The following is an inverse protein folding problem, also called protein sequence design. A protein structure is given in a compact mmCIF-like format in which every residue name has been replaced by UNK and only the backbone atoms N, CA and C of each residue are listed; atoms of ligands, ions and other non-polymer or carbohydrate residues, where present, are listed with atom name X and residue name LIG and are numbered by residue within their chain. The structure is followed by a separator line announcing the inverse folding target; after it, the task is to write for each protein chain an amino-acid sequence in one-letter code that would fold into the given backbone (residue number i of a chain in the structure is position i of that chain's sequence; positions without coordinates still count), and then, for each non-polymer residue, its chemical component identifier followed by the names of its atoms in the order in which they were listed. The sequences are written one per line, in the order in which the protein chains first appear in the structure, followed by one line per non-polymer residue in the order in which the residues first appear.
data_IF_794284649190
#
_entry.id   IF_794284649190
#
_cell.length_a   1.000
_cell.length_b   1.000
_cell.length_c   1.000
_cell.angle_alpha   90.00
_cell.angle_beta   90.00
_cell.angle_gamma   90.00
#
_symmetry.space_group_name_H-M   'P 1'
#
loop_
_entity.id
_entity.type
_entity.pdbx_description
1 polymer ?
#
# COMPACT_ATOMS: atom_id res chain seq x y z
N UNK A 1 -47.14 14.14 24.84
CA UNK A 1 -45.97 13.42 23.97
C UNK A 1 -45.87 12.80 25.30
N UNK A 2 -45.27 11.23 24.53
CA UNK A 2 -44.63 9.87 25.52
C UNK A 2 -43.56 10.08 25.60
N UNK A 3 -42.85 9.97 26.66
CA UNK A 3 -41.57 10.34 27.41
C UNK A 3 -40.68 8.94 26.89
N UNK A 4 -41.51 8.24 25.98
CA UNK A 4 -40.52 7.17 25.38
C UNK A 4 -39.70 7.61 24.06
N UNK A 5 -40.41 7.83 23.71
CA UNK A 5 -39.87 9.05 22.15
C UNK A 5 -38.45 9.35 22.54
N UNK A 6 -38.03 9.50 23.62
CA UNK A 6 -37.26 10.96 24.29
C UNK A 6 -35.73 10.08 24.72
N UNK A 7 -36.05 9.10 24.81
CA UNK A 7 -34.49 8.27 25.28
C UNK A 7 -34.42 7.07 24.20
N UNK A 8 -35.31 6.51 23.19
CA UNK A 8 -35.64 6.15 21.94
C UNK A 8 -34.03 7.21 21.21
N UNK A 9 -34.40 8.34 20.84
CA UNK A 9 -33.41 9.21 20.43
C UNK A 9 -32.45 9.33 20.86
N UNK A 10 -32.21 8.98 22.07
CA UNK A 10 -30.41 9.19 22.95
C UNK A 10 -30.09 7.57 22.73
N UNK A 11 -30.57 6.70 22.66
CA UNK A 11 -29.68 5.48 22.15
C UNK A 11 -29.42 5.18 20.97
N UNK A 12 -29.88 5.92 19.91
CA UNK A 12 -29.67 5.77 18.82
C UNK A 12 -28.52 6.22 18.34
N UNK A 13 -28.00 7.21 19.04
CA UNK A 13 -27.01 8.11 18.52
C UNK A 13 -25.48 7.69 18.61
N UNK A 14 -25.03 6.20 19.15
CA UNK A 14 -24.12 5.97 19.83
C UNK A 14 -23.08 4.54 18.78
N UNK A 15 -24.29 3.67 17.79
CA UNK A 15 -23.89 2.37 17.29
C UNK A 15 -22.78 2.48 15.88
N UNK A 16 -22.43 4.16 15.14
CA UNK A 16 -22.03 3.99 14.11
C UNK A 16 -20.25 4.57 14.09
N UNK A 17 -19.83 4.17 15.60
CA UNK A 17 -18.12 4.44 15.81
C UNK A 17 -17.47 3.21 15.17
N UNK A 18 -17.95 2.14 15.23
CA UNK A 18 -17.48 0.57 14.87
C UNK A 18 -17.07 0.60 13.07
N UNK A 19 -16.48 0.30 12.53
CA UNK A 19 -15.38 -0.49 12.77
C UNK A 19 -14.16 0.42 11.88
N UNK A 20 -13.32 1.27 12.36
CA UNK A 20 -12.04 2.00 11.21
C UNK A 20 -10.78 1.00 12.28
N UNK A 21 -10.43 -0.19 12.21
CA UNK A 21 -9.59 -0.90 12.38
C UNK A 21 -7.87 -0.15 10.94
N UNK A 22 -8.01 1.27 11.66
CA UNK A 22 -6.82 2.03 11.02
C UNK A 22 -4.91 1.13 11.91
N UNK A 23 -5.18 0.17 11.69
CA UNK A 23 -3.33 -0.36 12.23
C UNK A 23 -2.78 0.16 10.65
N UNK A 24 -2.10 1.70 10.93
CA UNK A 24 -0.86 1.99 10.44
C UNK A 24 -0.16 0.87 9.78
N UNK A 25 -0.72 -0.34 9.06
CA UNK A 25 0.35 -0.84 8.81
C UNK A 25 1.70 -0.69 8.14
N UNK A 26 2.68 -0.63 9.09
CA UNK A 26 3.92 -0.26 8.10
C UNK A 26 4.26 -1.14 7.00
N UNK A 27 4.45 -0.76 5.36
CA UNK A 27 4.62 -2.11 4.58
C UNK A 27 6.01 -2.46 4.76
N UNK A 28 5.63 -3.75 4.57
CA UNK A 28 6.07 -4.45 4.40
C UNK A 28 7.07 -5.07 2.79
N UNK A 29 8.78 -4.64 2.78
CA UNK A 29 9.15 -4.79 1.70
C UNK A 29 9.00 -5.98 1.13
N UNK A 30 8.69 -7.54 2.35
CA UNK A 30 8.33 -8.79 1.94
C UNK A 30 6.73 -9.09 2.17
N UNK A 31 6.15 -9.76 1.18
CA UNK A 31 4.66 -9.58 1.41
C UNK A 31 4.45 -11.47 1.93
N UNK A 32 3.69 -11.36 3.13
CA UNK A 32 2.91 -12.86 2.89
C UNK A 32 2.77 -13.83 1.87
N UNK A 33 3.59 -14.54 0.88
CA UNK A 33 3.18 -15.11 -0.30
C UNK A 33 3.63 -14.53 -1.65
N UNK A 34 4.57 -13.97 -1.62
CA UNK A 34 6.04 -13.41 -2.75
C UNK A 34 6.36 -14.74 -3.17
N UNK A 35 6.77 -15.99 -2.12
CA UNK A 35 7.25 -17.33 -2.36
C UNK A 35 6.24 -17.79 -3.33
N UNK A 36 4.71 -17.83 -3.00
CA UNK A 36 4.33 -18.57 -4.14
C UNK A 36 3.66 -17.56 -6.02
N UNK A 37 4.47 -16.75 -6.06
CA UNK A 37 4.47 -16.04 -6.92
C UNK A 37 5.35 -17.09 -8.25
N UNK A 38 4.65 -17.26 -9.38
CA UNK A 38 5.21 -17.77 -10.27
C UNK A 38 6.51 -16.63 -10.78
N UNK A 39 7.10 -16.42 -12.12
CA UNK A 39 8.40 -16.04 -12.46
C UNK A 39 7.77 -14.74 -13.32
N UNK A 40 6.34 -15.16 -13.97
CA UNK A 40 5.93 -14.20 -14.55
C UNK A 40 5.10 -13.39 -13.54
N UNK A 41 4.67 -13.32 -12.53
CA UNK A 41 3.61 -12.70 -11.79
C UNK A 41 4.90 -11.62 -10.79
N UNK A 42 5.94 -12.48 -10.99
CA UNK A 42 7.37 -11.49 -10.39
C UNK A 42 7.57 -10.54 -11.47
N UNK A 43 7.67 -11.05 -12.59
CA UNK A 43 7.92 -9.83 -13.63
C UNK A 43 6.92 -9.32 -14.40
N UNK A 44 5.61 -9.14 -14.00
CA UNK A 44 4.83 -8.41 -13.71
C UNK A 44 4.85 -7.23 -12.78
N UNK A 45 4.93 -8.13 -11.80
CA UNK A 45 4.62 -6.85 -10.31
C UNK A 45 6.44 -6.36 -10.05
N UNK A 46 7.58 -6.51 -10.94
CA UNK A 46 8.15 -5.80 -11.09
C UNK A 46 8.38 -4.57 -12.14
N UNK A 47 7.50 -4.47 -13.15
CA UNK A 47 7.47 -3.80 -14.01
C UNK A 47 6.67 -2.90 -13.41
N UNK A 48 5.50 -3.12 -12.45
CA UNK A 48 4.71 -2.10 -11.60
C UNK A 48 5.08 -1.36 -10.71
N UNK A 49 6.43 -2.16 -10.18
CA UNK A 49 7.17 -1.19 -9.45
C UNK A 49 8.16 -0.66 -10.41
N UNK A 50 8.02 -0.52 -11.46
CA UNK A 50 8.88 0.32 -11.90
C UNK A 50 8.07 1.55 -12.65
N UNK A 51 6.65 1.33 -13.08
CA UNK A 51 6.01 2.46 -13.15
C UNK A 51 5.68 3.56 -12.22
N UNK A 52 5.75 2.57 -11.13
CA UNK A 52 5.51 3.40 -9.90
C UNK A 52 6.78 4.46 -9.10
N UNK A 53 8.30 3.93 -10.17
CA UNK A 53 9.16 4.51 -9.32
C UNK A 53 9.09 6.09 -10.19
N UNK A 54 8.46 5.77 -12.01
CA UNK A 54 8.47 6.51 -12.62
C UNK A 54 7.51 7.48 -12.16
N UNK A 55 6.09 7.13 -10.97
CA UNK A 55 5.07 8.04 -11.05
C UNK A 55 5.70 9.12 -9.63
N UNK A 56 6.84 8.79 -8.80
CA UNK A 56 7.28 9.33 -7.77
C UNK A 56 8.49 10.63 -8.51
N UNK A 57 9.25 9.88 -9.25
CA UNK A 57 10.05 10.66 -10.24
C UNK A 57 9.80 11.37 -11.03
N UNK A 58 8.24 11.62 -11.59
CA UNK A 58 7.74 12.53 -12.53
C UNK A 58 7.15 13.18 -11.30
N UNK A 59 6.96 13.46 -10.00
CA UNK A 59 6.40 14.16 -8.68
C UNK A 59 7.55 14.86 -8.12
N UNK A 60 8.72 14.21 -7.98
CA UNK A 60 9.68 14.86 -7.27
C UNK A 60 10.14 16.39 -7.67
N UNK A 61 10.53 17.54 -7.01
CA UNK A 61 9.94 18.80 -6.88
C UNK A 61 9.28 19.88 -7.07
N UNK A 62 8.20 18.85 -6.94
CA UNK A 62 6.66 19.61 -7.02
C UNK A 62 6.30 19.81 -5.44
N UNK A 63 6.68 21.07 -4.77
CA UNK A 63 6.89 21.69 -3.23
C UNK A 63 5.45 21.71 -2.79
N UNK A 64 4.89 21.02 -2.25
CA UNK A 64 3.34 20.29 -1.34
C UNK A 64 2.77 19.27 -1.96
N UNK A 65 2.72 18.70 -2.82
CA UNK A 65 2.34 17.63 -3.39
C UNK A 65 2.94 16.16 -2.53
N UNK A 66 2.13 15.52 -1.86
CA UNK A 66 2.43 14.25 -1.24
C UNK A 66 2.08 13.16 -2.41
N UNK A 67 3.31 12.90 -2.42
CA UNK A 67 3.37 11.74 -3.12
C UNK A 67 2.50 10.57 -3.05
N UNK A 68 1.93 10.66 -1.80
CA UNK A 68 0.26 10.05 -1.39
C UNK A 68 -0.09 9.14 -3.00
N UNK A 69 -0.54 9.53 -3.71
CA UNK A 69 -1.41 9.13 -4.84
C UNK A 69 -0.91 7.86 -5.46
N UNK A 70 0.47 7.52 -5.55
CA UNK A 70 1.75 7.01 -6.39
C UNK A 70 1.34 5.41 -6.27
N UNK A 71 1.26 5.31 -5.11
CA UNK A 71 1.24 3.75 -4.62
C UNK A 71 0.11 3.06 -3.89
N UNK A 72 -1.25 3.66 -3.97
CA UNK A 72 -2.61 3.10 -3.93
C UNK A 72 -3.10 1.56 -4.27
N UNK A 73 -2.04 1.37 -5.43
CA UNK A 73 -2.92 0.53 -6.50
C UNK A 73 -1.85 -1.05 -6.66
N UNK A 74 -0.70 -1.22 -5.98
CA UNK A 74 0.38 -2.12 -5.23
C UNK A 74 -0.30 -2.99 -4.62
N UNK A 75 -0.44 -4.31 -5.09
CA UNK A 75 -0.55 -5.18 -3.88
C UNK A 75 0.61 -5.36 -2.67
N UNK A 76 0.26 -5.12 -1.71
CA UNK A 76 1.88 -4.67 -0.72
C UNK A 76 1.80 -3.42 -0.07
N UNK A 77 1.60 -2.69 -1.06
CA UNK A 77 2.28 -0.96 -1.58
C UNK A 77 1.23 -0.29 -0.73
N UNK A 78 0.05 -0.48 -0.47
CA UNK A 78 -1.18 0.88 -0.63
C UNK A 78 -0.69 1.44 0.30
N UNK A 79 0.30 2.61 0.19
CA UNK A 79 0.65 3.75 0.82
C UNK A 79 0.68 5.60 0.50
N UNK A 80 0.53 6.03 1.06
CA UNK A 80 0.61 7.30 1.09
C UNK A 80 2.38 7.80 1.99
N UNK A 81 2.60 8.16 0.71
CA UNK A 81 4.26 8.79 1.42
C UNK A 81 4.52 10.03 1.10
N UNK A 82 4.96 10.50 1.95
CA UNK A 82 4.90 12.50 2.60
C UNK A 82 6.43 12.72 1.78
N UNK A 83 6.92 11.20 1.50
CA UNK A 83 8.55 11.95 1.37
C UNK A 83 9.39 10.86 0.40
N UNK A 84 9.27 11.55 -1.04
CA UNK A 84 9.68 11.03 -2.07
C UNK A 84 10.96 9.57 -2.07
N UNK A 85 11.94 10.14 -0.72
CA UNK A 85 13.02 9.47 -0.73
C UNK A 85 13.09 8.00 0.14
N UNK A 86 11.93 8.11 0.53
CA UNK A 86 11.67 6.98 1.52
C UNK A 86 10.67 6.02 0.09
N UNK A 87 9.68 6.57 -0.22
CA UNK A 87 9.19 5.84 -1.04
C UNK A 87 9.95 4.99 -2.32
N UNK A 88 11.38 5.64 -2.69
CA UNK A 88 12.03 5.47 -3.43
C UNK A 88 13.01 4.02 -2.92
N UNK A 89 13.16 4.26 -1.89
CA UNK A 89 13.96 3.15 -1.00
C UNK A 89 13.14 1.95 -1.09
N UNK A 90 11.93 2.56 -0.52
CA UNK A 90 11.15 1.14 -0.07
C UNK A 90 10.55 0.17 -1.61
N UNK A 91 10.30 1.12 -2.87
CA UNK A 91 9.99 0.37 -3.76
C UNK A 91 11.87 -0.33 -4.55
N UNK A 92 12.84 0.15 -4.22
CA UNK A 92 14.49 -0.44 -4.14
C UNK A 92 14.23 -2.01 -3.15
N UNK A 93 14.20 -1.47 -2.05
CA UNK A 93 13.86 -2.68 -1.27
C UNK A 93 13.13 -4.10 -1.53
N UNK A 94 11.71 -3.13 -2.02
CA UNK A 94 10.72 -4.52 -2.70
C UNK A 94 11.47 -5.32 -3.56
N UNK A 95 11.70 -4.48 -5.24
CA UNK A 95 12.41 -5.08 -5.86
C UNK A 95 13.13 -6.16 -5.87
N UNK A 96 14.28 -5.92 -4.84
CA UNK A 96 15.70 -6.49 -4.29
C UNK A 96 15.06 -7.84 -3.82
N UNK A 97 13.70 -7.64 -3.08
CA UNK A 97 13.39 -8.90 -2.75
C UNK A 97 12.98 -10.04 -4.06
N UNK A 98 11.90 -9.59 -4.28
CA UNK A 98 11.38 -9.92 -5.60
C UNK A 98 12.24 -10.86 -7.07
N UNK A 99 13.86 -9.89 -6.68
CA UNK A 99 14.78 -10.32 -7.85
C UNK A 99 15.33 -11.52 -6.99
N UNK A 100 15.33 -11.46 -5.59
CA UNK A 100 15.65 -12.76 -4.98
C UNK A 100 15.24 -13.37 -5.00
N UNK A 101 13.73 -13.74 -4.79
CA UNK A 101 12.76 -14.93 -5.07
C UNK A 101 12.94 -15.08 -6.51
N UNK A 102 12.55 -14.58 -7.63
CA UNK A 102 13.13 -14.97 -8.63
C UNK A 102 14.21 -15.99 -8.97
N UNK A 103 15.76 -15.26 -8.58
CA UNK A 103 16.59 -16.06 -8.85
C UNK A 103 16.53 -17.21 -8.17
N UNK A 104 16.46 -17.59 -6.97
CA UNK A 104 15.97 -18.44 -6.22
C UNK A 104 14.68 -19.61 -6.85
N UNK A 105 14.42 -18.86 -7.50
CA UNK A 105 13.10 -19.92 -8.54
C UNK A 105 14.01 -20.71 -9.91
N UNK A 106 15.32 -19.92 -10.07
CA UNK A 106 15.50 -20.50 -11.33
C UNK A 106 15.14 -19.95 -12.23
N UNK A 107 13.93 -18.86 -12.44
CA UNK A 107 13.32 -18.21 -13.52
C UNK A 107 14.24 -17.69 -14.80
N UNK A 108 13.99 -17.66 -15.96
CA UNK A 108 14.93 -17.51 -16.88
C UNK A 108 14.49 -15.90 -17.38
N UNK A 109 15.01 -15.32 -17.91
CA UNK A 109 14.88 -13.83 -18.32
C UNK A 109 14.10 -13.47 -19.37
#
# INVERSE_FOLDING_TARGET
MPLFLRNAVLSAAMSGLLFGCATSQKIQVVQPGDQNFSCNAIKDELGKLDKAQEDIDSKKGVTGTNVAAALFWLPGLAYTYYDAGEATRLISDRKSSLTTIYNNKNCTS
#
